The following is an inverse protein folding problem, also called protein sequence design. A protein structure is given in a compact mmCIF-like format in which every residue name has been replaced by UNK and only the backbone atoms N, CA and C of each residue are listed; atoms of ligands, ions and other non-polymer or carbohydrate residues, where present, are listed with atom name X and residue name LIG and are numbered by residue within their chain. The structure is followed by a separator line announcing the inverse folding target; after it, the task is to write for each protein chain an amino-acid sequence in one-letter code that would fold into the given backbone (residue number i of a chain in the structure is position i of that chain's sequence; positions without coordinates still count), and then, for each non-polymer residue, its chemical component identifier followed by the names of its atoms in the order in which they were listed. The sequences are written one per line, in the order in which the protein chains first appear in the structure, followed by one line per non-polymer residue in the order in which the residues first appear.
data_IF_607913732327
#
_entry.id   IF_607913732327
#
_cell.length_a   1.000
_cell.length_b   1.000
_cell.length_c   1.000
_cell.angle_alpha   90.00
_cell.angle_beta   90.00
_cell.angle_gamma   90.00
#
_symmetry.space_group_name_H-M   'P 1'
#
loop_
_entity.id
_entity.type
_entity.pdbx_description
1 polymer ?
#
# COMPACT_ATOMS: atom_id res chain seq x y z
N UNK A 1 -19.72 15.07 25.96
CA UNK A 1 -18.24 14.79 26.60
C UNK A 1 -17.60 13.58 26.11
N UNK A 2 -17.11 13.25 25.02
CA UNK A 2 -16.45 12.30 24.67
C UNK A 2 -14.77 12.75 23.80
N UNK A 3 -14.35 13.11 24.71
CA UNK A 3 -12.70 13.52 24.46
C UNK A 3 -11.83 11.91 25.04
N UNK A 4 -11.27 11.60 23.87
CA UNK A 4 -9.95 11.13 24.12
C UNK A 4 -9.17 9.97 23.69
N UNK A 5 -10.00 9.27 22.57
CA UNK A 5 -9.55 7.65 22.08
C UNK A 5 -8.46 8.62 20.34
N UNK A 6 -8.56 9.25 20.02
CA UNK A 6 -8.08 9.89 18.44
C UNK A 6 -6.24 9.61 18.59
N UNK A 7 -5.39 9.62 20.05
CA UNK A 7 -3.96 10.33 20.32
C UNK A 7 -3.40 8.84 19.90
N UNK A 8 -3.59 7.60 19.74
CA UNK A 8 -3.26 5.81 19.79
C UNK A 8 -3.29 5.73 18.01
N UNK A 9 -3.26 6.66 17.49
CA UNK A 9 -3.34 6.11 15.86
C UNK A 9 -3.09 6.58 14.77
N UNK A 10 -1.88 7.89 15.66
CA UNK A 10 -0.80 8.62 14.84
C UNK A 10 0.48 7.70 15.32
N UNK A 11 1.24 7.91 13.90
CA UNK A 11 2.67 7.21 14.00
C UNK A 11 3.42 7.86 12.94
N UNK A 12 4.42 7.46 12.92
CA UNK A 12 5.99 7.99 11.86
C UNK A 12 5.94 7.15 10.98
N UNK A 13 6.15 7.53 9.80
CA UNK A 13 6.00 6.51 8.73
C UNK A 13 7.65 6.36 7.81
N UNK A 14 8.62 6.08 7.43
CA UNK A 14 9.27 6.54 6.50
C UNK A 14 9.49 6.10 5.01
N UNK A 15 9.49 7.21 4.63
CA UNK A 15 9.67 7.22 2.65
C UNK A 15 10.93 6.38 2.42
N UNK A 16 11.22 5.51 1.74
CA UNK A 16 12.57 4.83 1.33
C UNK A 16 12.44 4.30 -0.18
N UNK A 17 13.61 4.34 -0.72
CA UNK A 17 13.74 4.51 -2.20
C UNK A 17 12.48 2.76 -2.75
N UNK A 18 12.39 2.02 -1.41
CA UNK A 18 11.29 1.02 -1.81
C UNK A 18 9.60 1.22 -1.39
N UNK A 19 9.30 1.90 -0.85
CA UNK A 19 8.21 2.25 -0.16
C UNK A 19 7.83 3.05 1.09
N UNK A 20 7.19 3.76 1.46
CA UNK A 20 6.46 3.93 2.93
C UNK A 20 6.61 2.55 3.81
N UNK A 21 7.85 3.12 4.99
CA UNK A 21 7.32 1.52 5.82
C UNK A 21 6.90 2.78 7.27
N UNK A 22 5.78 1.45 7.66
CA UNK A 22 5.13 1.79 8.76
C UNK A 22 4.97 0.41 9.51
N UNK A 23 5.61 0.17 11.00
CA UNK A 23 4.92 -0.75 11.67
C UNK A 23 5.81 -2.11 11.27
N UNK A 24 7.45 -1.71 10.45
CA UNK A 24 7.79 -2.83 9.37
C UNK A 24 7.45 -3.58 8.46
N UNK A 25 6.20 -2.97 7.71
CA UNK A 25 5.58 -3.63 6.84
C UNK A 25 6.03 -2.27 5.60
N UNK A 26 5.50 -2.10 4.40
CA UNK A 26 5.95 -1.90 3.07
C UNK A 26 4.19 -1.11 2.87
N UNK A 27 4.60 0.18 2.58
CA UNK A 27 2.54 0.49 2.29
C UNK A 27 3.38 1.78 0.47
N UNK A 28 2.26 2.06 0.13
CA UNK A 28 2.07 2.98 -1.25
C UNK A 28 1.25 4.10 -1.32
N UNK A 29 1.13 4.86 -2.01
CA UNK A 29 -0.27 5.49 -2.03
C UNK A 29 -0.14 6.13 -3.39
N UNK A 30 -1.08 6.60 -3.81
CA UNK A 30 -0.88 7.84 -5.28
C UNK A 30 -0.11 8.79 -5.27
N UNK A 31 -0.48 9.16 -4.06
CA UNK A 31 0.17 10.60 -3.44
C UNK A 31 1.62 10.78 -4.56
N UNK A 32 2.23 9.23 -3.20
CA UNK A 32 4.10 9.15 -3.06
C UNK A 32 4.37 8.90 -4.56
N UNK A 33 3.38 8.07 -5.56
CA UNK A 33 3.91 7.97 -6.97
C UNK A 33 3.52 9.00 -7.64
N UNK A 34 2.58 10.09 -7.43
CA UNK A 34 2.35 11.41 -8.35
C UNK A 34 3.61 11.95 -8.30
N UNK A 35 4.10 12.17 -6.72
CA UNK A 35 4.71 13.34 -6.48
C UNK A 35 6.42 12.22 -6.26
N UNK A 36 6.53 11.17 -7.19
CA UNK A 36 8.03 10.33 -7.11
C UNK A 36 8.77 10.39 -6.14
N UNK A 37 8.01 10.15 -4.89
CA UNK A 37 8.66 10.31 -3.39
C UNK A 37 9.81 8.76 -3.93
N UNK A 38 9.56 7.83 -3.86
CA UNK A 38 10.67 6.73 -4.04
C UNK A 38 11.67 6.91 -5.18
N UNK A 39 11.60 8.01 -5.79
CA UNK A 39 13.21 7.86 -6.68
C UNK A 39 13.86 9.31 -5.97
N UNK A 40 12.81 10.27 -5.56
CA UNK A 40 13.42 11.14 -5.09
C UNK A 40 14.17 10.44 -3.58
N UNK A 41 13.55 9.75 -2.75
CA UNK A 41 14.19 9.00 -1.85
C UNK A 41 15.68 8.27 -2.40
N UNK A 42 15.47 7.95 -3.09
CA UNK A 42 16.59 7.31 -3.80
C UNK A 42 18.04 8.07 -3.99
N UNK A 43 17.63 9.69 -4.43
CA UNK A 43 18.62 10.57 -4.90
C UNK A 43 18.58 11.34 -3.43
N UNK A 44 18.50 11.52 -2.76
CA UNK A 44 18.01 12.30 -1.44
C UNK A 44 18.60 12.15 -0.12
N UNK A 45 18.04 10.51 -0.02
CA UNK A 45 17.96 10.04 1.24
C UNK A 45 16.44 9.90 1.86
N UNK A 46 16.20 9.63 2.65
CA UNK A 46 15.17 8.68 3.58
C UNK A 46 14.64 10.35 4.27
N UNK A 47 13.07 10.19 4.26
CA UNK A 47 12.27 10.88 5.15
C UNK A 47 11.25 10.61 6.06
N UNK A 48 10.85 11.23 6.88
CA UNK A 48 9.76 10.76 8.30
C UNK A 48 8.23 11.72 7.30
N UNK A 49 7.52 11.10 7.08
CA UNK A 49 5.25 11.14 7.11
C UNK A 49 4.88 10.82 8.48
N UNK A 50 4.09 11.88 8.85
CA UNK A 50 3.09 11.30 9.95
C UNK A 50 2.06 10.74 9.53
N UNK A 51 1.80 9.49 9.93
CA UNK A 51 0.64 9.06 9.31
C UNK A 51 -0.77 8.73 10.16
N UNK A 52 -1.84 7.93 10.24
CA UNK A 52 -2.92 8.09 10.72
C UNK A 52 -3.44 6.86 10.34
N UNK A 53 -3.67 5.61 11.59
CA UNK A 53 -4.48 4.43 11.06
C UNK A 53 -5.99 4.50 11.08
N UNK A 54 -7.11 4.54 10.26
CA UNK A 54 -8.33 4.62 10.37
C UNK A 54 -8.97 3.30 10.22
N UNK A 55 -9.93 2.93 11.17
CA UNK A 55 -10.43 1.38 11.06
C UNK A 55 -9.99 -0.17 11.85
N UNK A 56 -10.89 -0.44 11.93
CA UNK A 56 -10.76 -1.80 12.49
C UNK A 56 -9.73 -2.65 11.43
N UNK A 57 -9.49 -2.33 10.17
CA UNK A 57 -9.18 -3.06 9.36
C UNK A 57 -7.60 -2.31 8.78
N UNK A 58 -6.63 -2.34 9.72
CA UNK A 58 -5.37 -2.37 9.82
C UNK A 58 -4.86 -2.46 8.01
N UNK A 59 -5.74 -2.39 7.03
CA UNK A 59 -4.98 -2.52 5.54
C UNK A 59 -4.55 -1.26 4.98
N UNK A 60 -4.55 -0.37 5.51
CA UNK A 60 -4.04 1.00 5.26
C UNK A 60 -3.88 2.14 6.24
N UNK A 61 -2.76 2.84 5.83
CA UNK A 61 -2.27 3.88 6.48
C UNK A 61 -3.38 5.22 5.72
N UNK A 62 -3.26 6.27 6.48
CA UNK A 62 -3.42 7.69 5.97
C UNK A 62 -2.34 9.11 5.98
N UNK A 63 -1.90 9.41 5.11
CA UNK A 63 -0.50 10.40 5.13
C UNK A 63 -1.52 11.61 5.90
N UNK A 64 -0.99 11.83 7.34
CA UNK A 64 -1.09 13.27 7.48
C UNK A 64 -0.20 14.34 7.40
N UNK A 65 -0.44 15.34 6.78
CA UNK A 65 0.13 16.91 5.98
C UNK A 65 -0.52 18.46 6.40
N UNK A 66 -0.18 18.57 6.78
CA UNK A 66 -0.89 20.06 7.12
C UNK A 66 -1.08 20.62 6.22
N UNK A 67 -0.53 20.44 5.00
CA UNK A 67 -1.04 21.48 3.79
C UNK A 67 -2.08 20.85 2.85
N UNK A 68 -2.82 19.56 3.22
CA UNK A 68 -3.34 18.49 2.52
C UNK A 68 -4.79 18.03 3.20
N UNK A 69 -5.80 18.04 2.90
CA UNK A 69 -7.16 17.81 3.36
C UNK A 69 -6.86 16.46 3.98
N UNK A 70 -7.53 16.10 4.94
CA UNK A 70 -7.96 14.61 5.29
C UNK A 70 -8.20 13.52 4.69
N UNK A 71 -9.19 14.17 3.82
CA UNK A 71 -10.27 12.78 3.51
C UNK A 71 -9.89 12.81 1.45
N UNK A 72 -8.88 13.46 0.85
CA UNK A 72 -8.08 13.18 -0.06
C UNK A 72 -8.05 11.69 -0.70
N UNK A 73 -8.51 10.99 -1.24
CA UNK A 73 -8.39 9.41 -1.90
C UNK A 73 -6.66 9.58 -1.81
N UNK A 74 -5.88 10.43 -2.45
CA UNK A 74 -4.52 9.95 -2.62
C UNK A 74 -3.35 9.98 -1.67
N UNK A 75 -4.45 10.03 0.07
CA UNK A 75 -3.61 9.89 1.39
C UNK A 75 -3.77 8.79 1.62
N UNK A 76 -4.91 7.92 1.00
CA UNK A 76 -4.87 6.31 1.47
C UNK A 76 -3.52 5.76 0.84
N UNK A 77 -2.89 5.00 1.67
CA UNK A 77 -1.81 3.95 1.52
C UNK A 77 -2.23 2.44 1.88
N UNK A 78 -1.72 1.51 1.00
CA UNK A 78 -1.95 0.16 0.99
C UNK A 78 -0.64 -0.45 1.38
N UNK A 79 -0.61 -1.53 1.83
CA UNK A 79 -0.27 -2.41 1.92
C UNK A 79 0.60 -3.16 0.93
N UNK A 80 2.47 -3.30 0.67
CA UNK A 80 2.71 -4.02 -1.10
C UNK A 80 3.45 -5.29 -0.72
N UNK A 81 3.88 -5.12 0.93
CA UNK A 81 4.44 -6.75 1.19
C UNK A 81 3.85 -8.06 1.69
N UNK A 82 2.42 -7.53 2.10
CA UNK A 82 1.72 -8.84 2.12
C UNK A 82 1.07 -9.73 1.13
N UNK A 83 0.62 -10.88 1.62
CA UNK A 83 -0.01 -11.88 0.33
C UNK A 83 -1.08 -11.18 -0.33
N UNK A 84 -1.07 -11.22 -1.46
CA UNK A 84 -2.26 -11.02 -2.28
C UNK A 84 -3.81 -11.13 -1.66
N UNK A 85 -4.32 -10.24 -1.27
CA UNK A 85 -5.71 -10.34 -0.60
C UNK A 85 -6.47 -11.47 -1.80
N UNK A 86 -6.44 -12.89 -1.37
CA UNK A 86 -6.90 -14.01 -2.09
C UNK A 86 -8.74 -13.62 -1.72
N UNK A 87 -9.70 -13.20 -2.21
CA UNK A 87 -10.97 -13.05 -1.78
C UNK A 87 -11.20 -14.55 -2.19
N UNK A 88 -11.31 -15.62 -0.83
CA UNK A 88 -11.88 -16.71 -1.14
C UNK A 88 -12.78 -17.43 -2.30
N UNK A 89 -13.73 -16.42 -2.42
CA UNK A 89 -14.95 -15.93 -3.56
C UNK A 89 -14.55 -16.10 -5.04
N UNK A 90 -13.34 -15.78 -5.33
CA UNK A 90 -12.32 -15.48 -6.71
C UNK A 90 -11.20 -16.84 -6.68
N UNK A 91 -11.16 -18.09 -5.94
CA UNK A 91 -10.30 -18.96 -5.82
C UNK A 91 -10.36 -19.49 -7.33
N UNK A 92 -11.73 -19.99 -7.32
CA UNK A 92 -11.93 -20.68 -8.80
C UNK A 92 -11.71 -19.84 -9.75
N UNK A 93 -12.05 -18.85 -10.08
CA UNK A 93 -11.56 -17.72 -10.65
C UNK A 93 -9.78 -17.69 -11.30
N UNK A 94 -9.11 -17.47 -10.43
CA UNK A 94 -8.09 -17.64 -10.35
C UNK A 94 -7.51 -19.23 -10.87
N UNK A 95 -7.95 -20.52 -10.51
CA UNK A 95 -7.27 -21.67 -10.84
C UNK A 95 -8.01 -21.90 -12.31
N UNK A 96 -8.75 -20.95 -12.85
CA UNK A 96 -9.68 -21.11 -13.94
C UNK A 96 -8.21 -20.47 -15.11
N UNK A 97 -7.91 -18.97 -14.63
CA UNK A 97 -6.66 -18.31 -14.88
C UNK A 97 -5.77 -19.39 -15.72
N UNK A 98 -4.94 -19.81 -14.11
CA UNK A 98 -3.94 -20.86 -14.16
C UNK A 98 -3.69 -22.15 -14.87
N UNK A 99 -5.02 -22.62 -15.51
CA UNK A 99 -5.30 -23.61 -16.86
C UNK A 99 -5.25 -22.84 -18.15
N UNK A 100 -6.13 -21.53 -18.32
CA UNK A 100 -5.64 -21.15 -19.60
C UNK A 100 -3.93 -20.36 -19.59
N UNK A 101 -3.61 -20.29 -18.05
CA UNK A 101 -1.51 -20.00 -19.11
C UNK A 101 -1.22 -21.12 -19.30
N UNK A 102 -1.28 -21.93 -18.78
CA UNK A 102 -0.54 -23.39 -19.02
C UNK A 102 -0.93 -24.02 -20.24
N UNK A 103 -1.95 -24.00 -20.93
CA UNK A 103 -2.84 -24.95 -22.49
C UNK A 103 -1.90 -23.89 -23.29
N UNK A 104 -1.73 -22.21 -23.11
CA UNK A 104 -0.56 -21.06 -23.28
C UNK A 104 0.41 -21.35 -23.77
N UNK A 105 1.14 -21.71 -22.52
CA UNK A 105 2.40 -21.91 -22.44
C UNK A 105 2.83 -23.10 -23.52
N UNK A 106 2.28 -24.04 -23.28
CA UNK A 106 2.46 -25.30 -23.80
C UNK A 106 2.39 -25.18 -25.23
N UNK A 107 1.49 -24.09 -25.82
CA UNK A 107 1.64 -24.07 -27.62
C UNK A 107 2.52 -23.55 -28.07
N UNK A 108 3.24 -22.42 -27.46
CA UNK A 108 4.57 -21.98 -27.64
C UNK A 108 5.73 -22.91 -27.66
N UNK A 109 5.70 -23.64 -27.21
CA UNK A 109 6.59 -24.62 -26.78
C UNK A 109 7.14 -25.96 -27.64
N UNK A 110 5.39 -26.23 -28.20
CA UNK A 110 5.86 -27.30 -29.61
C UNK A 110 6.14 -26.50 -30.81
N UNK A 111 7.39 -26.47 -31.12
CA UNK A 111 8.20 -26.45 -32.30
C UNK A 111 9.09 -27.12 -32.64
#
# INVERSE_FOLDING_TARGET
MEDSNDRERQGRAVVTSSGIVFAGRLYTCSLAIKEMWYEKARHSGEWEVQVDVRGPEMNGIHIVTPDLEPHAEHLVCRQIDGPPSVHPELSGYYEQLQQIKAHLAARKHGK
#
